data_IF_583308517429
#
_entry.id   IF_583308517429
#
_cell.length_a   1.000
_cell.length_b   1.000
_cell.length_c   1.000
_cell.angle_alpha   90.00
_cell.angle_beta   90.00
_cell.angle_gamma   90.00
#
_symmetry.space_group_name_H-M   'P 1'
#
loop_
_entity.id
_entity.type
_entity.pdbx_description
1 polymer ?
#
# COMPACT_ATOMS: atom_id res chain seq x y z
N UNK A 1 -25.39 -22.83 7.63
CA UNK A 1 -24.05 -23.65 6.80
C UNK A 1 -23.40 -24.12 7.57
N UNK A 2 -22.76 -25.13 7.16
CA UNK A 2 -21.77 -25.98 8.00
C UNK A 2 -20.50 -25.27 8.08
N UNK A 3 -20.22 -25.85 9.70
CA UNK A 3 -18.43 -25.57 9.93
C UNK A 3 -17.35 -25.56 9.51
N UNK A 4 -17.42 -26.92 8.82
CA UNK A 4 -17.00 -27.16 7.70
C UNK A 4 -16.64 -26.22 6.53
N UNK A 5 -17.55 -25.87 6.26
CA UNK A 5 -17.97 -24.98 4.79
C UNK A 5 -16.65 -23.85 5.25
N UNK A 6 -17.17 -22.89 6.45
CA UNK A 6 -16.32 -21.87 6.81
C UNK A 6 -14.86 -21.74 6.75
N UNK A 7 -14.53 -22.97 8.12
CA UNK A 7 -12.79 -23.19 8.46
C UNK A 7 -12.41 -23.79 6.40
N UNK A 8 -13.42 -23.98 5.58
CA UNK A 8 -12.45 -24.16 4.22
C UNK A 8 -12.33 -22.62 3.54
N UNK A 9 -13.11 -21.94 3.57
CA UNK A 9 -13.53 -20.90 3.12
C UNK A 9 -12.09 -19.98 3.35
N UNK A 10 -11.73 -19.85 4.84
CA UNK A 10 -10.61 -19.05 5.49
C UNK A 10 -9.35 -19.45 5.09
N UNK A 11 -8.85 -20.86 4.87
CA UNK A 11 -7.94 -21.81 4.71
C UNK A 11 -7.94 -21.01 3.09
N UNK A 12 -8.45 -20.83 2.03
CA UNK A 12 -8.34 -20.93 0.59
C UNK A 12 -8.04 -18.90 0.80
N UNK A 13 -8.38 -18.18 1.57
CA UNK A 13 -8.32 -16.90 1.82
C UNK A 13 -6.79 -16.44 2.16
N UNK A 14 -6.20 -17.31 2.78
CA UNK A 14 -5.48 -17.49 3.60
C UNK A 14 -3.98 -18.02 3.00
N UNK A 15 -4.41 -19.26 1.68
CA UNK A 15 -3.44 -19.56 0.79
C UNK A 15 -3.24 -18.68 -0.28
N UNK A 16 -4.46 -17.56 -0.40
CA UNK A 16 -4.84 -16.88 -1.33
C UNK A 16 -3.25 -15.10 -0.91
N UNK A 17 -3.79 -14.69 0.56
CA UNK A 17 -2.48 -13.84 1.23
C UNK A 17 -1.15 -14.17 1.07
N UNK A 18 -1.04 -15.44 1.11
CA UNK A 18 0.31 -16.46 1.59
C UNK A 18 1.06 -16.29 0.05
N UNK A 19 0.24 -16.58 -0.57
CA UNK A 19 0.33 -16.65 -2.33
C UNK A 19 0.96 -14.98 -2.68
N UNK A 20 0.24 -13.99 -2.56
CA UNK A 20 0.84 -12.98 -2.85
C UNK A 20 1.59 -12.44 -2.07
N UNK A 21 2.09 -12.59 -0.84
CA UNK A 21 2.83 -12.23 0.20
C UNK A 21 4.18 -12.62 -0.27
N UNK A 22 4.64 -13.96 -0.95
CA UNK A 22 5.62 -14.83 -1.36
C UNK A 22 6.07 -14.43 -2.90
N UNK A 23 5.28 -13.99 -3.12
CA UNK A 23 5.78 -13.62 -4.78
C UNK A 23 5.29 -12.49 -5.04
N UNK A 24 4.66 -11.37 -4.95
CA UNK A 24 4.55 -10.11 -5.11
C UNK A 24 5.47 -9.16 -4.61
N UNK A 25 5.96 -8.43 -4.83
CA UNK A 25 7.25 -7.55 -4.13
C UNK A 25 6.30 -6.32 -3.60
N UNK A 26 5.44 -6.03 -4.45
CA UNK A 26 5.09 -5.07 -3.92
C UNK A 26 4.28 -4.71 -2.66
N UNK A 27 3.28 -6.20 -2.59
CA UNK A 27 2.52 -6.44 -1.41
C UNK A 27 3.61 -6.41 -0.11
N UNK A 28 4.51 -6.67 -0.51
CA UNK A 28 5.59 -7.38 1.09
C UNK A 28 5.97 -5.53 1.54
N UNK A 29 6.14 -4.99 0.58
CA UNK A 29 6.36 -3.39 0.45
C UNK A 29 5.23 -2.56 1.43
N UNK A 30 3.76 -2.87 0.46
CA UNK A 30 3.00 -2.49 1.64
C UNK A 30 2.75 -2.84 3.03
N UNK A 31 3.21 -4.56 3.11
CA UNK A 31 2.71 -5.29 4.44
C UNK A 31 3.47 -4.43 4.95
N UNK A 32 4.99 -3.96 4.57
CA UNK A 32 6.14 -3.69 5.81
C UNK A 32 5.59 -2.15 6.61
N UNK A 33 5.41 -1.59 5.03
CA UNK A 33 4.95 -0.18 5.10
C UNK A 33 4.00 0.02 6.16
N UNK A 34 3.02 -0.70 6.05
CA UNK A 34 1.27 -0.63 7.08
C UNK A 34 2.09 -1.06 8.52
N UNK A 35 2.99 -2.18 8.85
CA UNK A 35 3.80 -2.35 9.89
C UNK A 35 4.02 -0.95 10.51
N UNK A 36 4.76 -0.25 10.19
CA UNK A 36 5.67 0.83 10.19
C UNK A 36 5.03 1.81 10.74
N UNK A 37 3.46 2.20 9.57
CA UNK A 37 2.49 3.22 9.94
C UNK A 37 2.15 2.92 11.14
N UNK A 38 1.58 1.70 11.74
CA UNK A 38 0.69 1.38 12.84
C UNK A 38 1.52 1.44 13.84
N UNK A 39 3.12 0.94 14.10
CA UNK A 39 3.80 1.70 14.74
C UNK A 39 3.91 3.09 15.23
N UNK A 40 4.17 3.78 14.23
CA UNK A 40 4.06 5.26 14.30
C UNK A 40 2.37 5.90 14.66
N UNK A 41 1.65 4.98 14.86
CA UNK A 41 0.58 5.10 15.10
C UNK A 41 0.21 5.19 16.84
N UNK A 42 0.60 4.07 16.90
CA UNK A 42 0.95 4.19 18.63
C UNK A 42 1.76 4.94 18.94
N UNK A 43 2.80 4.79 18.96
CA UNK A 43 3.42 6.17 19.00
C UNK A 43 3.46 7.24 19.49
N UNK A 44 2.51 7.63 18.12
CA UNK A 44 1.62 9.21 18.38
C UNK A 44 -0.11 9.30 19.02
N UNK A 45 0.15 8.47 19.82
CA UNK A 45 -1.23 8.16 20.34
C UNK A 45 -2.69 8.69 19.75
N UNK A 46 -2.50 8.01 18.20
CA UNK A 46 -3.78 8.24 17.18
C UNK A 46 -5.22 8.00 18.29
N UNK A 47 -6.33 8.81 18.08
CA UNK A 47 -7.40 8.75 18.19
C UNK A 47 -8.12 7.81 17.62
N UNK A 48 -9.22 7.31 18.46
CA UNK A 48 -10.39 5.83 17.73
C UNK A 48 -10.96 6.26 16.20
N UNK A 49 -11.17 7.45 15.67
CA UNK A 49 -11.32 7.69 14.62
C UNK A 49 -10.25 7.82 13.43
N UNK A 50 -9.08 8.18 13.96
CA UNK A 50 -7.42 8.52 12.75
C UNK A 50 -7.48 6.68 12.69
N UNK A 51 -7.28 5.76 13.92
CA UNK A 51 -7.06 4.50 13.70
C UNK A 51 -8.45 3.82 12.67
N UNK A 52 -9.30 4.55 12.34
CA UNK A 52 -10.06 3.49 11.87
C UNK A 52 -10.20 4.36 10.52
N UNK A 53 -9.53 5.49 9.77
CA UNK A 53 -9.38 5.59 8.62
C UNK A 53 -8.29 5.20 8.13
N UNK A 54 -7.46 5.47 9.15
CA UNK A 54 -6.03 4.72 9.05
C UNK A 54 -6.13 3.07 8.23
N UNK A 55 -6.58 2.41 9.21
CA UNK A 55 -6.38 0.93 8.62
C UNK A 55 -7.47 0.99 7.73
N UNK A 56 -8.57 1.49 7.29
CA UNK A 56 -9.19 1.34 6.41
C UNK A 56 -8.42 1.58 5.16
N UNK A 57 -7.71 2.55 4.90
CA UNK A 57 -6.54 3.05 4.35
C UNK A 57 -5.58 2.05 3.54
N UNK A 58 -4.97 1.48 4.58
CA UNK A 58 -3.97 0.09 4.23
C UNK A 58 -4.91 -0.71 4.25
N UNK A 59 -5.98 -1.10 4.26
CA UNK A 59 -6.63 -2.44 4.16
C UNK A 59 -7.08 -2.33 2.86
N UNK A 60 -7.62 -1.19 2.16
CA UNK A 60 -8.14 -1.18 0.78
C UNK A 60 -6.61 -0.93 0.05
N UNK A 61 -5.44 -0.51 0.44
CA UNK A 61 -4.13 -0.82 -0.61
C UNK A 61 -3.51 -2.06 -0.79
N UNK A 62 -3.87 -3.05 0.23
CA UNK A 62 -3.70 -4.47 0.53
C UNK A 62 -4.71 -5.52 -0.09
N UNK A 63 -5.90 -4.92 -0.26
CA UNK A 63 -7.12 -5.59 -1.12
C UNK A 63 -6.56 -5.36 -2.42
N UNK A 64 -6.39 -3.85 -2.67
CA UNK A 64 -6.26 -3.71 -4.23
C UNK A 64 -5.41 -4.48 -4.75
N UNK A 65 -3.88 -4.38 -4.00
CA UNK A 65 -2.76 -5.19 -4.39
C UNK A 65 -2.86 -7.01 -4.99
N UNK A 66 -3.74 -7.68 -4.14
CA UNK A 66 -4.46 -9.02 -4.38
C UNK A 66 -5.59 -9.11 -5.11
N UNK A 67 -6.19 -8.06 -5.34
CA UNK A 67 -7.04 -7.89 -6.92
C UNK A 67 -6.39 -7.20 -8.25
N UNK A 68 -5.60 -6.93 -7.99
CA UNK A 68 -4.59 -6.69 -9.13
C UNK A 68 -3.52 -8.16 -9.52
N UNK A 69 -2.81 -8.97 -8.51
CA UNK A 69 -2.58 -10.06 -8.68
C UNK A 69 -3.76 -10.90 -9.37
N UNK A 70 -4.99 -10.88 -8.55
CA UNK A 70 -5.71 -12.03 -9.26
C UNK A 70 -6.29 -11.72 -10.69
N UNK A 71 -5.99 -10.69 -11.06
CA UNK A 71 -6.24 -9.84 -12.69
C UNK A 71 -5.23 -10.70 -13.39
N UNK A 72 -3.92 -10.27 -13.05
CA UNK A 72 -2.46 -10.79 -13.34
C UNK A 72 -2.81 -12.20 -13.37
N UNK A 73 -2.88 -13.06 -12.70
CA UNK A 73 -2.99 -14.39 -12.81
C UNK A 73 -4.09 -15.02 -13.59
N UNK A 74 -5.14 -14.38 -13.61
CA UNK A 74 -6.14 -14.59 -14.63
C UNK A 74 -5.90 -14.83 -16.01
N UNK A 75 -5.31 -13.25 -16.51
CA UNK A 75 -5.22 -13.11 -17.81
C UNK A 75 -3.39 -13.96 -17.75
N UNK A 76 -2.61 -14.19 -17.38
CA UNK A 76 -1.53 -15.17 -17.37
C UNK A 76 -2.05 -16.59 -17.78
N UNK A 77 -3.03 -16.78 -17.41
CA UNK A 77 -3.58 -18.35 -17.93
C UNK A 77 -4.72 -18.22 -18.71
N UNK A 78 -5.07 -17.24 -19.71
CA UNK A 78 -5.73 -17.03 -20.46
C UNK A 78 -4.46 -16.90 -22.02
N UNK A 79 -3.47 -16.45 -21.52
CA UNK A 79 -2.59 -16.41 -22.90
C UNK A 79 -1.49 -16.02 -22.76
N UNK A 80 -0.34 -16.36 -22.83
CA UNK A 80 1.01 -16.43 -23.13
C UNK A 80 1.67 -15.56 -24.24
N UNK A 81 0.95 -14.90 -25.21
CA UNK A 81 1.22 -14.25 -26.39
C UNK A 81 0.82 -12.97 -26.01
N UNK A 82 1.52 -11.58 -26.07
CA UNK A 82 0.80 -10.23 -26.00
C UNK A 82 -0.61 -10.01 -26.55
N UNK A 83 -1.60 -9.56 -25.88
CA UNK A 83 -2.15 -8.48 -26.80
C UNK A 83 -2.72 -7.76 -26.08
N UNK A 84 -3.20 -6.35 -26.46
CA UNK A 84 -3.14 -5.38 -26.59
C UNK A 84 -4.41 -4.89 -25.10
N UNK A 85 -5.55 -5.92 -25.68
CA UNK A 85 -6.51 -5.43 -24.18
C UNK A 85 -6.11 -6.33 -22.86
N UNK A 86 -5.12 -7.47 -22.55
CA UNK A 86 -4.45 -8.22 -21.53
C UNK A 86 -3.42 -7.12 -20.85
N UNK A 87 -2.83 -6.25 -22.31
CA UNK A 87 -1.90 -4.90 -21.55
C UNK A 87 -2.64 -4.29 -20.54
N UNK A 88 -3.51 -3.64 -21.72
CA UNK A 88 -4.63 -2.59 -20.71
C UNK A 88 -5.28 -3.15 -19.58
N UNK A 89 -5.78 -4.50 -19.09
CA UNK A 89 -6.52 -5.00 -18.56
C UNK A 89 -5.23 -5.42 -17.23
N UNK A 90 -4.48 -5.43 -17.50
CA UNK A 90 -2.85 -5.59 -16.38
C UNK A 90 -3.20 -4.08 -16.04
N UNK A 91 -2.38 -3.19 -17.11
CA UNK A 91 -2.32 -1.57 -16.31
C UNK A 91 -3.58 -0.98 -15.61
N UNK A 92 -4.65 -1.30 -16.39
CA UNK A 92 -5.80 -0.35 -14.75
C UNK A 92 -5.92 -0.96 -14.07
N UNK A 93 -5.56 -2.63 -13.87
CA UNK A 93 -5.36 -3.00 -12.05
C UNK A 93 -4.04 -2.51 -11.81
N UNK A 94 -3.14 -2.31 -12.01
CA UNK A 94 -1.97 -1.45 -11.25
C UNK A 94 -2.33 -0.47 -10.97
N UNK A 95 -3.07 0.61 -12.13
CA UNK A 95 -3.44 1.95 -11.77
C UNK A 95 -4.57 2.00 -10.38
N UNK A 96 -5.26 1.28 -10.72
CA UNK A 96 -6.29 0.51 -8.85
C UNK A 96 -5.42 1.09 -7.74
N UNK A 97 -4.37 0.06 -7.92
CA UNK A 97 -3.13 0.18 -7.15
C UNK A 97 -2.75 1.36 -6.54
N UNK A 98 -1.98 1.90 -7.54
CA UNK A 98 -1.78 3.28 -7.64
C UNK A 98 -2.70 4.42 -6.67
N UNK A 99 -3.47 4.49 -7.01
CA UNK A 99 -4.77 5.27 -6.61
C UNK A 99 -4.76 4.98 -5.18
N UNK A 100 -5.40 3.64 -4.84
CA UNK A 100 -5.65 3.13 -3.35
C UNK A 100 -3.91 3.65 -2.61
N UNK A 101 -2.80 3.76 -3.06
CA UNK A 101 -1.64 4.16 -2.28
C UNK A 101 -1.52 5.05 -2.11
N UNK A 102 -2.18 6.18 -3.32
CA UNK A 102 -2.26 7.57 -3.03
C UNK A 102 -3.01 8.30 -2.00
N UNK A 103 -4.33 7.42 -1.87
CA UNK A 103 -5.29 7.82 -0.95
C UNK A 103 -4.58 7.34 0.30
N UNK A 104 -3.72 6.51 0.62
CA UNK A 104 -3.49 6.13 1.66
C UNK A 104 -2.16 7.04 1.95
N UNK A 105 -1.39 7.95 1.25
CA UNK A 105 -0.22 8.52 1.27
C UNK A 105 -1.21 9.93 2.16
N UNK A 106 -2.27 10.07 1.17
CA UNK A 106 -3.04 11.58 1.83
C UNK A 106 -3.41 11.66 3.24
N UNK A 107 -4.36 9.76 3.20
CA UNK A 107 -4.88 10.03 4.77
C UNK A 107 -3.56 9.88 5.58
N UNK A 108 -2.47 9.39 5.49
CA UNK A 108 -1.44 8.87 6.10
C UNK A 108 -1.11 10.66 6.52
N UNK A 109 -0.65 11.74 5.62
CA UNK A 109 -0.88 13.32 5.55
C UNK A 109 -1.79 13.99 6.62
N UNK A 110 -3.05 13.63 6.60
CA UNK A 110 -3.78 14.33 7.41
C UNK A 110 -3.62 14.12 8.53
N UNK A 111 -3.74 12.81 9.57
CA UNK A 111 -3.33 12.20 10.56
C UNK A 111 -1.93 12.91 10.96
N UNK A 112 -1.02 12.28 10.61
CA UNK A 112 0.16 12.78 10.97
C UNK A 112 0.59 14.04 11.04
N UNK A 113 0.66 14.87 10.31
CA UNK A 113 1.16 16.09 9.55
C UNK A 113 1.49 16.96 10.81
N UNK A 114 -0.23 16.93 11.90
CA UNK A 114 -0.17 17.99 13.05
C UNK A 114 0.96 17.44 14.12
N UNK A 115 0.56 16.04 14.31
CA UNK A 115 1.27 15.25 15.43
C UNK A 115 2.82 15.18 15.15
N UNK A 116 3.51 15.20 14.09
CA UNK A 116 4.73 15.38 13.32
C UNK A 116 5.13 16.40 13.75
N UNK A 117 4.57 17.57 13.08
CA UNK A 117 5.35 19.24 13.07
C UNK A 117 5.16 19.04 14.77
N UNK A 118 4.02 19.28 15.74
CA UNK A 118 4.44 19.11 17.12
C UNK A 118 5.75 18.66 17.71
N UNK A 119 6.02 17.15 17.28
CA UNK A 119 7.08 16.62 17.82
C UNK A 119 8.47 17.39 17.35
N UNK A 120 8.93 17.62 16.19
CA UNK A 120 10.08 18.28 15.52
C UNK A 120 10.07 20.17 15.60
N UNK A 121 9.00 20.62 15.86
CA UNK A 121 8.71 22.11 15.74
C UNK A 121 10.11 22.39 16.60
N UNK A 122 10.57 21.94 17.94
CA UNK A 122 11.39 22.29 18.90
C UNK A 122 12.68 22.06 17.84
N UNK A 123 12.85 21.34 17.27
CA UNK A 123 14.43 20.80 17.02
C UNK A 123 14.70 21.78 15.44
N UNK A 124 13.69 21.73 14.87
CA UNK A 124 13.97 22.40 13.39
C UNK A 124 13.50 23.96 13.34
N UNK A 125 12.82 24.51 14.31
CA UNK A 125 12.39 25.78 14.37
C UNK A 125 11.63 26.54 13.04
N UNK A 126 10.97 26.01 12.38
CA UNK A 126 10.25 25.98 11.07
C UNK A 126 8.63 25.23 11.35
N UNK A 127 8.04 25.73 10.64
CA UNK A 127 6.15 25.91 10.96
C UNK A 127 5.20 26.09 10.05
N UNK A 128 5.83 25.88 8.60
CA UNK A 128 5.05 26.08 7.38
C UNK A 128 4.84 24.41 6.75
N UNK A 129 3.15 24.62 6.37
CA UNK A 129 2.67 23.23 6.01
C UNK A 129 3.21 22.66 4.57
N UNK A 130 3.91 23.53 3.91
CA UNK A 130 5.17 24.01 2.49
C UNK A 130 5.94 22.77 2.46
N UNK A 131 6.55 22.58 3.82
CA UNK A 131 7.90 22.07 4.31
C UNK A 131 7.45 20.70 4.42
N UNK A 132 6.68 20.18 5.02
CA UNK A 132 5.84 18.70 5.25
C UNK A 132 5.65 18.67 4.04
N UNK A 133 4.91 19.03 2.86
CA UNK A 133 4.45 18.86 1.62
C UNK A 133 5.80 18.14 0.76
N UNK A 134 6.95 19.23 0.90
CA UNK A 134 8.07 18.90 -0.30
C UNK A 134 8.41 17.81 0.41
N UNK A 135 8.55 17.57 1.86
CA UNK A 135 9.45 16.56 2.43
C UNK A 135 8.21 14.96 1.83
N UNK A 136 7.31 15.40 1.63
CA UNK A 136 6.30 14.18 1.06
C UNK A 136 6.63 13.97 -0.32
N UNK A 137 6.62 15.07 -1.07
CA UNK A 137 7.01 14.98 -2.87
C UNK A 137 8.28 14.48 -2.96
N UNK A 138 9.36 14.62 -1.85
CA UNK A 138 10.67 14.18 -1.88
C UNK A 138 10.52 12.37 -1.75
N UNK A 139 9.59 12.21 -0.37
CA UNK A 139 9.34 10.48 -0.14
C UNK A 139 9.46 9.99 -1.45
N UNK A 140 7.78 10.49 -1.88
CA UNK A 140 7.42 9.77 -3.20
C UNK A 140 7.96 9.88 -4.31
N UNK A 141 9.10 10.84 -4.45
CA UNK A 141 9.82 10.76 -5.33
C UNK A 141 11.40 9.64 -5.51
N UNK A 142 11.49 9.35 -4.01
CA UNK A 142 12.64 8.34 -3.24
C UNK A 142 11.88 7.34 -3.75
N UNK A 143 10.73 6.88 -3.06
CA UNK A 143 10.19 5.92 -3.36
C UNK A 143 9.91 5.41 -4.69
N UNK A 144 9.38 6.46 -5.61
CA UNK A 144 9.65 5.92 -7.33
C UNK A 144 11.05 5.21 -7.20
N UNK A 145 11.85 6.21 -7.22
CA UNK A 145 13.32 6.41 -7.52
C UNK A 145 13.61 4.72 -7.09
N UNK A 146 13.52 4.47 -5.93
CA UNK A 146 13.84 3.05 -5.55
C UNK A 146 13.66 1.91 -5.81
N UNK A 147 12.26 1.94 -6.35
CA UNK A 147 11.19 0.96 -7.08
C UNK A 147 11.97 1.06 -8.44
N UNK A 148 12.49 2.16 -9.29
CA UNK A 148 13.26 1.83 -10.01
C UNK A 148 14.49 1.31 -10.60
N UNK A 149 15.35 1.36 -9.33
CA UNK A 149 16.49 1.39 -9.08
C UNK A 149 16.18 -0.72 -8.58
N UNK A 150 16.06 -0.82 -7.67
CA UNK A 150 15.77 -1.93 -7.51
C UNK A 150 14.98 -2.90 -8.97
N UNK A 151 13.92 -2.22 -9.60
CA UNK A 151 13.41 -3.10 -10.62
C UNK A 151 14.71 -2.99 -11.85
N UNK A 152 15.50 -1.73 -12.20
CA UNK A 152 16.11 -1.83 -12.76
C UNK A 152 17.49 -2.54 -13.13
N UNK A 153 18.19 -2.48 -11.45
CA UNK A 153 19.30 -3.14 -10.80
C UNK A 153 18.88 -4.57 -11.09
N UNK A 154 18.10 -5.32 -11.37
CA UNK A 154 18.03 -7.01 -11.61
C UNK A 154 18.55 -7.67 -12.94
N UNK A 155 19.22 -6.37 -14.04
CA UNK A 155 19.35 -7.15 -15.48
C UNK A 155 20.97 -7.20 -15.53
#
# INVERSE_FOLDING_TARGET
>A
MSAKKVIRSFKYAIEGVTFALKTQLNMRIHCLVAIIVTLLGFYLNLAIVEWAVLLFSMTLVITMELMNTAIEKTIDLITDEYHELAKIAKNVAAAAVLFSALNAVVVGFLIFHNKIGKLVSPFLGVGSIMEVVLVMLLGVGVVLLVVKLVINGGE
#
